data_IF_070508236787
#
_entry.id   IF_070508236787
#
_cell.length_a   1.000
_cell.length_b   1.000
_cell.length_c   1.000
_cell.angle_alpha   90.00
_cell.angle_beta   90.00
_cell.angle_gamma   90.00
#
_symmetry.space_group_name_H-M   'P 1'
#
loop_
_entity.id
_entity.type
_entity.pdbx_description
1 polymer ?
#
# COMPACT_ATOMS: atom_id res chain seq x y z
N UNK A 1 33.45 69.82 -14.57
CA UNK A 1 33.12 68.98 -13.51
C UNK A 1 33.27 67.39 -13.07
N UNK A 2 34.07 67.18 -13.18
CA UNK A 2 34.31 65.80 -13.17
C UNK A 2 33.54 64.63 -12.18
N UNK A 3 32.62 63.82 -12.78
CA UNK A 3 31.67 62.91 -11.76
C UNK A 3 32.73 61.82 -11.64
N UNK A 4 33.14 61.22 -10.03
CA UNK A 4 33.68 60.36 -9.58
C UNK A 4 32.98 59.01 -10.17
N UNK A 5 32.76 57.55 -10.56
CA UNK A 5 32.33 56.81 -10.06
C UNK A 5 32.79 55.95 -9.58
N UNK A 6 32.25 55.38 -7.87
CA UNK A 6 32.46 54.26 -6.76
C UNK A 6 32.38 53.43 -7.18
N UNK A 7 32.95 52.37 -7.49
CA UNK A 7 32.76 50.99 -7.60
C UNK A 7 32.36 50.05 -6.31
N UNK A 8 31.25 49.84 -5.74
CA UNK A 8 31.25 49.17 -5.05
C UNK A 8 31.67 47.36 -5.29
N UNK A 9 32.75 46.78 -4.96
CA UNK A 9 32.65 45.52 -4.82
C UNK A 9 32.00 44.82 -4.02
N UNK A 10 31.24 43.80 -4.25
CA UNK A 10 29.85 43.30 -3.34
C UNK A 10 30.61 41.79 -3.16
N UNK A 11 31.42 41.49 -1.93
CA UNK A 11 31.76 40.44 -1.67
C UNK A 11 31.12 39.15 -1.33
N UNK A 12 30.29 38.27 -2.60
CA UNK A 12 30.03 37.17 -2.29
C UNK A 12 30.65 36.02 -1.34
N UNK A 13 29.59 35.57 -0.78
CA UNK A 13 30.30 34.39 0.22
C UNK A 13 29.36 33.52 -0.35
N UNK A 14 30.15 32.51 -1.03
CA UNK A 14 29.63 31.52 -1.19
C UNK A 14 29.57 30.60 0.21
N UNK A 15 28.05 30.30 0.43
CA UNK A 15 27.82 29.22 1.56
C UNK A 15 28.50 27.45 0.16
N UNK A 16 29.76 27.42 0.77
CA UNK A 16 30.07 25.98 0.37
C UNK A 16 29.04 24.55 1.17
N UNK A 17 27.97 24.78 0.55
CA UNK A 17 27.31 23.33 0.94
C UNK A 17 28.22 22.33 0.99
N UNK A 18 28.18 21.71 2.12
CA UNK A 18 28.72 20.61 2.23
C UNK A 18 27.81 19.27 1.57
N UNK A 19 28.46 18.37 1.03
CA UNK A 19 27.39 17.30 0.49
C UNK A 19 27.79 16.20 1.54
N UNK A 20 26.02 16.32 1.95
CA UNK A 20 25.70 14.73 2.80
C UNK A 20 26.10 14.08 2.45
N UNK A 21 27.46 13.63 3.13
CA UNK A 21 27.67 12.32 2.71
C UNK A 21 26.39 11.34 2.72
N UNK A 22 26.02 10.19 1.68
CA UNK A 22 25.44 9.47 1.11
C UNK A 22 26.20 8.80 2.42
N UNK A 23 24.83 8.29 3.59
CA UNK A 23 25.30 7.52 4.64
C UNK A 23 25.63 6.06 4.12
N UNK A 24 26.73 5.52 4.19
CA UNK A 24 27.27 4.30 3.31
C UNK A 24 26.15 3.22 4.56
N UNK A 25 25.88 2.52 3.72
CA UNK A 25 24.67 1.26 4.24
C UNK A 25 25.39 0.39 4.30
N UNK A 26 25.46 -0.31 5.30
CA UNK A 26 26.41 -1.34 6.01
C UNK A 26 27.53 -0.82 7.06
N UNK A 27 28.63 -1.55 7.31
CA UNK A 27 29.79 -0.96 7.92
C UNK A 27 29.87 -1.48 9.51
N UNK A 28 31.08 -0.62 10.07
CA UNK A 28 30.62 -0.92 11.92
C UNK A 28 29.50 -0.41 12.43
N UNK A 29 28.42 -1.95 13.07
CA UNK A 29 27.02 -1.34 13.51
C UNK A 29 26.93 -0.65 14.98
N UNK A 30 28.20 -0.55 15.11
CA UNK A 30 28.33 0.51 16.75
C UNK A 30 28.09 1.86 16.26
N UNK A 31 29.18 2.20 15.25
CA UNK A 31 29.45 3.95 14.27
C UNK A 31 28.06 4.06 13.83
N UNK A 32 27.12 3.13 13.07
CA UNK A 32 26.49 3.69 12.86
C UNK A 32 25.00 3.84 13.66
N UNK A 33 25.06 2.92 14.68
CA UNK A 33 23.83 2.94 15.66
C UNK A 33 24.04 4.66 16.36
N UNK A 34 25.50 5.03 16.62
CA UNK A 34 25.77 6.57 17.26
C UNK A 34 25.36 7.65 16.13
N UNK A 35 25.30 7.64 14.72
CA UNK A 35 24.35 7.87 13.87
C UNK A 35 23.33 8.03 14.25
N UNK A 36 22.73 7.15 14.07
CA UNK A 36 21.30 7.40 14.22
C UNK A 36 20.71 8.11 15.81
N UNK A 37 21.50 7.95 16.89
CA UNK A 37 21.51 8.24 18.11
C UNK A 37 21.65 10.04 18.32
N UNK A 38 22.43 10.31 17.47
CA UNK A 38 22.74 11.81 16.76
C UNK A 38 21.65 12.59 16.06
N UNK A 39 20.92 11.41 15.11
CA UNK A 39 19.78 12.17 14.54
C UNK A 39 18.43 12.28 15.24
N UNK A 40 18.38 11.12 16.18
CA UNK A 40 17.08 10.92 16.64
C UNK A 40 17.48 11.68 18.62
N UNK A 41 18.78 12.08 18.62
CA UNK A 41 18.85 13.34 19.42
C UNK A 41 18.38 15.13 19.02
N UNK A 42 18.80 14.87 17.94
CA UNK A 42 18.73 16.10 16.58
C UNK A 42 17.07 16.69 17.04
N UNK A 43 16.48 15.23 17.04
CA UNK A 43 14.80 15.41 16.61
C UNK A 43 13.83 15.02 18.23
N UNK A 44 14.94 15.38 19.31
CA UNK A 44 14.14 15.43 20.11
C UNK A 44 13.68 14.47 21.19
N UNK A 45 14.20 12.80 21.00
CA UNK A 45 14.47 11.93 21.57
C UNK A 45 15.31 11.97 22.55
N UNK A 46 14.54 11.24 23.66
CA UNK A 46 15.11 11.66 25.16
C UNK A 46 15.87 10.08 25.29
N UNK A 47 16.26 10.38 26.77
CA UNK A 47 17.24 8.83 27.49
C UNK A 47 16.54 7.92 27.13
N UNK A 48 15.26 7.63 27.38
CA UNK A 48 14.78 6.53 27.15
C UNK A 48 14.61 5.55 25.77
N UNK A 49 14.58 6.54 24.63
CA UNK A 49 14.26 6.25 23.23
C UNK A 49 16.17 5.71 22.81
N UNK A 50 17.20 6.82 22.92
CA UNK A 50 18.28 6.69 23.12
C UNK A 50 18.70 5.21 24.03
N UNK A 51 18.80 5.09 25.10
CA UNK A 51 18.94 3.64 25.38
C UNK A 51 18.10 2.69 25.05
N UNK A 52 17.06 2.78 24.53
CA UNK A 52 16.50 1.27 23.98
C UNK A 52 17.71 1.41 22.41
N UNK A 53 17.64 2.27 21.93
CA UNK A 53 18.72 2.12 20.69
C UNK A 53 20.25 1.87 20.69
N UNK A 54 20.87 2.07 21.88
CA UNK A 54 21.92 1.81 22.50
C UNK A 54 21.80 -0.27 22.86
N UNK A 55 20.74 -0.91 23.34
CA UNK A 55 20.30 -1.85 23.90
C UNK A 55 19.89 -2.91 22.51
N UNK A 56 19.58 -2.07 21.13
CA UNK A 56 19.10 -2.69 19.91
C UNK A 56 20.36 -3.76 19.03
N UNK A 57 20.05 -4.57 19.06
CA UNK A 57 21.05 -5.61 18.08
C UNK A 57 20.14 -6.20 16.65
N UNK A 58 21.21 -7.11 15.92
CA UNK A 58 20.75 -7.58 14.81
C UNK A 58 19.75 -8.48 14.73
N UNK A 59 18.92 -8.49 13.90
CA UNK A 59 17.73 -9.78 13.83
C UNK A 59 18.34 -10.33 12.46
N UNK A 60 18.67 -11.51 12.59
CA UNK A 60 19.01 -12.50 11.80
C UNK A 60 18.07 -13.28 11.14
N UNK A 61 16.64 -13.42 11.60
CA UNK A 61 15.62 -13.80 11.29
C UNK A 61 14.69 -12.24 10.43
N UNK A 62 14.75 -10.78 10.97
CA UNK A 62 14.33 -10.15 9.82
C UNK A 62 15.49 -9.97 8.59
N UNK A 63 16.40 -10.53 8.50
CA UNK A 63 17.11 -10.20 7.15
C UNK A 63 16.78 -11.63 6.31
N UNK A 64 16.74 -12.17 7.05
CA UNK A 64 16.34 -13.93 6.59
C UNK A 64 15.21 -13.47 5.29
N UNK A 65 13.80 -12.75 6.41
CA UNK A 65 12.51 -12.50 6.03
C UNK A 65 12.89 -11.39 5.26
N UNK A 66 13.60 -10.91 5.08
CA UNK A 66 13.66 -9.62 3.65
C UNK A 66 14.19 -9.72 2.65
N UNK A 67 15.02 -10.96 2.65
CA UNK A 67 15.84 -11.97 1.13
C UNK A 67 14.81 -13.10 0.80
N UNK A 68 13.39 -13.86 1.84
CA UNK A 68 12.78 -14.89 1.28
C UNK A 68 11.55 -14.44 0.61
N UNK A 69 11.52 -12.85 0.22
CA UNK A 69 10.27 -12.74 -0.44
C UNK A 69 9.95 -13.44 -1.35
N UNK A 70 9.28 -14.17 -1.25
CA UNK A 70 8.86 -15.18 -2.94
C UNK A 70 8.31 -13.93 -3.95
N UNK A 71 8.06 -14.60 -4.93
CA UNK A 71 7.57 -13.78 -5.79
C UNK A 71 6.20 -14.15 -5.87
N UNK A 72 4.99 -12.94 -5.38
CA UNK A 72 3.64 -13.41 -5.51
C UNK A 72 3.16 -13.72 -7.18
N UNK A 73 2.99 -14.74 -7.42
CA UNK A 73 2.70 -15.56 -8.88
C UNK A 73 1.47 -15.74 -8.81
N UNK A 74 0.33 -15.48 -7.67
CA UNK A 74 -1.14 -16.02 -7.49
C UNK A 74 -1.97 -15.08 -8.52
N UNK A 75 -2.75 -15.39 -9.00
CA UNK A 75 -3.67 -14.77 -9.99
C UNK A 75 -4.61 -13.88 -8.78
N UNK A 76 -5.22 -12.71 -9.24
CA UNK A 76 -6.77 -11.83 -8.41
C UNK A 76 -7.15 -12.94 -7.91
N UNK A 77 -7.36 -14.02 -8.90
CA UNK A 77 -8.83 -14.69 -8.34
C UNK A 77 -8.38 -16.18 -6.98
N UNK A 78 -7.28 -16.03 -7.38
CA UNK A 78 -6.80 -17.23 -6.29
C UNK A 78 -6.16 -16.75 -5.48
N UNK A 79 -5.92 -15.49 -5.32
CA UNK A 79 -5.36 -14.61 -3.92
C UNK A 79 -6.61 -14.26 -3.29
N UNK A 80 -7.52 -13.23 -3.72
CA UNK A 80 -8.84 -12.85 -3.56
C UNK A 80 -9.84 -13.74 -2.81
N UNK A 81 -9.98 -15.30 -3.10
CA UNK A 81 -10.38 -16.37 -2.75
C UNK A 81 -10.02 -17.18 -1.54
N UNK A 82 -8.34 -16.82 -1.30
CA UNK A 82 -7.62 -17.04 -0.12
C UNK A 82 -7.93 -16.32 0.94
N UNK A 83 -7.65 -15.14 0.35
CA UNK A 83 -7.90 -14.08 1.46
C UNK A 83 -9.22 -13.62 2.23
N UNK A 84 -10.29 -13.54 1.22
CA UNK A 84 -11.57 -13.36 1.47
C UNK A 84 -12.18 -14.65 1.69
N UNK A 85 -12.01 -15.22 3.10
CA UNK A 85 -12.09 -16.69 3.14
C UNK A 85 -13.73 -16.47 4.09
N UNK A 86 -14.12 -17.47 4.06
CA UNK A 86 -15.44 -17.79 4.33
C UNK A 86 -15.33 -17.48 6.67
N UNK A 87 -13.71 -17.92 7.18
CA UNK A 87 -13.93 -17.13 8.49
C UNK A 87 -13.33 -15.67 8.48
N UNK A 88 -12.83 -15.36 7.77
CA UNK A 88 -12.59 -13.47 8.05
C UNK A 88 -14.04 -12.61 7.95
N UNK A 89 -15.10 -13.73 6.39
CA UNK A 89 -16.11 -12.66 6.45
C UNK A 89 -17.06 -12.61 7.96
N UNK A 90 -17.02 -13.95 8.67
CA UNK A 90 -17.56 -14.17 9.23
C UNK A 90 -17.20 -13.69 10.82
N UNK A 91 -15.66 -13.48 11.08
CA UNK A 91 -15.35 -12.94 12.34
C UNK A 91 -15.73 -11.33 12.24
N UNK A 92 -15.31 -11.09 11.04
CA UNK A 92 -15.51 -9.49 10.54
C UNK A 92 -16.89 -8.80 10.90
N UNK A 93 -17.82 -9.24 10.07
CA UNK A 93 -19.31 -9.65 10.53
C UNK A 93 -19.74 -9.43 12.12
N UNK A 94 -18.75 -10.18 12.65
CA UNK A 94 -19.02 -10.37 14.16
C UNK A 94 -18.22 -8.85 14.92
N UNK A 95 -17.14 -8.78 14.63
CA UNK A 95 -16.51 -7.42 14.91
C UNK A 95 -17.28 -6.64 14.71
N UNK A 96 -17.83 -6.20 13.38
CA UNK A 96 -18.40 -5.05 12.99
C UNK A 96 -20.10 -4.85 13.49
N UNK A 97 -20.55 -6.22 14.42
CA UNK A 97 -21.63 -5.66 15.03
C UNK A 97 -21.29 -5.50 16.52
N UNK A 98 -20.07 -6.37 16.91
CA UNK A 98 -19.48 -5.94 18.44
C UNK A 98 -19.16 -4.86 18.82
N UNK A 99 -18.12 -4.00 18.15
CA UNK A 99 -17.96 -2.69 18.02
C UNK A 99 -18.39 -1.69 17.34
N UNK A 100 -19.97 -1.73 17.05
CA UNK A 100 -20.89 -0.81 16.06
C UNK A 100 -20.46 0.67 16.85
N UNK A 101 -20.63 0.75 17.68
CA UNK A 101 -20.66 2.38 18.00
C UNK A 101 -19.54 3.29 18.55
N UNK A 102 -18.26 1.98 18.10
CA UNK A 102 -16.85 2.59 17.84
C UNK A 102 -16.40 3.02 16.38
N UNK A 103 -16.76 2.14 15.74
CA UNK A 103 -17.17 1.86 13.91
C UNK A 103 -18.06 3.24 13.45
N UNK A 104 -19.22 3.58 13.90
CA UNK A 104 -20.30 4.70 13.81
C UNK A 104 -19.29 5.77 14.26
N UNK A 105 -18.32 5.79 15.13
CA UNK A 105 -17.56 7.52 15.64
C UNK A 105 -16.76 7.13 14.86
N UNK A 106 -15.99 6.44 14.40
CA UNK A 106 -14.81 5.94 13.63
C UNK A 106 -15.58 6.88 11.83
N UNK A 107 -16.74 6.77 11.30
CA UNK A 107 -17.26 6.96 10.44
C UNK A 107 -17.79 8.38 10.60
N UNK A 108 -18.14 8.70 11.63
CA UNK A 108 -18.67 9.84 12.09
C UNK A 108 -17.57 11.43 11.80
N UNK A 109 -16.09 10.87 12.39
CA UNK A 109 -15.01 11.54 12.74
C UNK A 109 -14.34 11.84 11.52
N UNK A 110 -13.81 10.91 10.75
CA UNK A 110 -12.97 10.13 9.68
C UNK A 110 -13.84 10.13 8.73
N UNK A 111 -14.79 10.13 8.21
CA UNK A 111 -15.62 9.81 7.01
C UNK A 111 -15.36 8.34 6.34
N UNK A 112 -14.97 6.99 7.01
CA UNK A 112 -14.51 6.04 6.95
C UNK A 112 -15.56 4.67 7.30
N UNK A 113 -16.15 4.12 6.22
CA UNK A 113 -16.97 3.46 6.49
C UNK A 113 -16.55 2.31 7.29
N UNK A 114 -17.88 1.65 8.03
CA UNK A 114 -16.84 0.51 8.99
C UNK A 114 -16.33 -0.42 8.25
N UNK A 115 -16.92 -0.80 7.06
CA UNK A 115 -16.51 -2.41 6.07
C UNK A 115 -15.28 -1.82 6.15
N UNK A 116 -15.12 -0.79 5.38
CA UNK A 116 -13.93 -0.75 4.98
C UNK A 116 -12.27 -1.04 6.04
N UNK A 117 -12.47 -0.16 7.63
CA UNK A 117 -11.55 -0.55 8.34
C UNK A 117 -11.82 -1.91 8.55
N UNK A 118 -12.85 -2.83 8.88
CA UNK A 118 -12.89 -3.99 8.74
C UNK A 118 -12.47 -5.02 7.71
N UNK A 119 -12.12 -4.37 6.26
CA UNK A 119 -11.34 -5.43 5.55
C UNK A 119 -9.91 -5.00 5.80
N UNK A 120 -9.69 -3.94 5.84
CA UNK A 120 -7.92 -4.27 6.79
C UNK A 120 -7.57 -4.96 7.76
N UNK A 121 -8.54 -4.85 8.98
CA UNK A 121 -8.40 -5.46 9.92
C UNK A 121 -8.23 -6.76 10.09
N UNK A 122 -8.93 -7.66 8.87
CA UNK A 122 -9.26 -8.78 8.92
C UNK A 122 -8.54 -9.30 7.77
N UNK A 123 -7.57 -8.27 7.08
CA UNK A 123 -6.99 -9.05 5.90
C UNK A 123 -5.11 -8.86 6.67
N UNK A 124 -4.75 -7.61 7.58
CA UNK A 124 -3.64 -7.69 8.26
C UNK A 124 -3.27 -8.54 9.41
N UNK A 125 -4.09 -9.08 9.99
CA UNK A 125 -3.64 -9.64 11.34
C UNK A 125 -4.65 -10.60 12.16
N UNK A 126 -5.77 -11.21 10.78
CA UNK A 126 -6.80 -11.73 11.00
C UNK A 126 -7.70 -11.61 12.02
N UNK A 127 -8.20 -10.39 12.68
CA UNK A 127 -8.85 -9.21 13.55
C UNK A 127 -7.98 -9.30 14.88
N UNK A 128 -6.45 -9.49 14.59
CA UNK A 128 -5.40 -9.57 15.58
C UNK A 128 -5.49 -10.25 16.52
N UNK A 129 -5.48 -11.58 16.13
CA UNK A 129 -4.97 -13.14 15.94
C UNK A 129 -3.65 -13.41 15.47
N UNK A 130 -3.08 -12.19 14.33
CA UNK A 130 -0.87 -12.71 13.77
C UNK A 130 -0.95 -11.21 14.09
N UNK A 131 -0.24 -10.93 14.92
CA UNK A 131 0.51 -9.51 15.17
C UNK A 131 1.83 -9.27 14.46
N UNK A 132 2.19 -10.83 15.20
CA UNK A 132 4.16 -10.85 14.43
C UNK A 132 4.97 -10.81 15.88
N UNK A 133 6.08 -11.48 16.28
CA UNK A 133 6.40 -11.84 17.20
C UNK A 133 7.99 -11.16 17.40
N UNK A 134 8.76 -10.29 16.22
CA UNK A 134 9.54 -9.27 15.68
C UNK A 134 9.89 -8.54 16.83
N UNK A 135 10.99 -8.36 17.38
CA UNK A 135 11.25 -7.36 18.24
C UNK A 135 11.18 -6.33 17.32
N UNK A 136 10.61 -5.04 17.08
CA UNK A 136 10.51 -3.65 16.22
C UNK A 136 11.72 -2.97 16.16
N UNK A 137 11.95 -3.11 17.15
CA UNK A 137 13.39 -1.76 17.01
C UNK A 137 14.52 -2.47 16.27
N UNK A 138 15.06 -4.13 16.90
CA UNK A 138 15.84 -4.59 16.06
C UNK A 138 15.40 -5.16 15.02
N UNK A 139 14.33 -5.43 14.28
CA UNK A 139 13.67 -5.84 13.05
C UNK A 139 14.32 -4.34 12.12
N UNK A 140 14.04 -3.41 13.05
CA UNK A 140 14.18 -2.11 12.23
C UNK A 140 15.35 -1.58 11.98
N UNK A 141 16.14 -1.35 12.86
CA UNK A 141 18.01 -1.27 13.24
C UNK A 141 18.42 -2.25 12.08
N UNK A 142 18.27 -3.71 11.97
CA UNK A 142 18.81 -4.18 11.47
C UNK A 142 18.36 -3.67 9.66
N UNK A 143 17.52 -3.89 9.24
CA UNK A 143 16.95 -3.54 8.01
C UNK A 143 17.31 -2.19 7.02
N UNK A 144 17.42 -1.59 8.89
CA UNK A 144 18.07 0.26 8.10
C UNK A 144 19.44 0.25 7.76
N UNK A 145 20.49 -0.96 8.61
CA UNK A 145 21.92 -1.06 8.50
C UNK A 145 21.76 -1.93 7.03
N UNK A 146 21.24 -2.29 6.96
CA UNK A 146 20.88 -3.82 5.89
C UNK A 146 21.18 -2.44 4.33
N UNK A 147 22.50 -2.89 3.37
CA UNK A 147 21.83 -2.37 2.26
C UNK A 147 21.14 -2.58 1.13
N UNK A 148 20.34 -3.22 1.46
CA UNK A 148 19.51 -3.72 0.03
C UNK A 148 17.77 -2.35 0.10
N UNK A 149 17.61 -2.24 1.32
CA UNK A 149 16.65 -1.23 1.15
C UNK A 149 16.51 -0.03 2.95
N UNK A 150 17.65 0.44 2.72
CA UNK A 150 17.75 0.91 4.21
C UNK A 150 17.27 2.56 4.41
N UNK A 151 17.06 3.32 3.40
CA UNK A 151 15.98 4.63 3.63
C UNK A 151 14.28 3.57 3.97
N UNK A 152 14.17 2.79 3.65
CA UNK A 152 12.74 2.75 3.78
C UNK A 152 12.14 2.29 5.13
N UNK A 153 13.48 1.40 5.69
CA UNK A 153 13.10 1.52 7.51
C UNK A 153 13.83 2.52 7.75
N UNK A 154 14.74 3.31 7.40
CA UNK A 154 15.47 4.18 8.11
C UNK A 154 14.69 5.55 9.25
N UNK A 155 13.37 5.96 8.02
CA UNK A 155 12.82 6.44 8.15
C UNK A 155 11.47 6.14 9.66
N UNK A 156 11.65 5.16 9.88
CA UNK A 156 10.28 4.47 10.81
C UNK A 156 11.63 4.56 11.99
N UNK A 157 12.55 4.28 12.03
CA UNK A 157 13.54 4.73 13.08
C UNK A 157 13.25 5.89 14.79
N UNK A 158 13.04 6.94 14.26
CA UNK A 158 13.10 8.14 14.98
C UNK A 158 11.92 8.19 15.49
N UNK A 159 10.37 7.98 14.32
CA UNK A 159 9.28 7.84 15.10
C UNK A 159 9.29 6.83 15.94
N UNK A 160 9.69 5.52 16.06
CA UNK A 160 9.47 4.39 16.81
C UNK A 160 10.49 4.78 18.16
N UNK A 161 11.47 5.41 18.11
CA UNK A 161 12.15 6.07 19.55
C UNK A 161 11.80 7.06 20.02
N UNK A 162 10.58 7.93 19.19
CA UNK A 162 10.22 8.66 20.09
C UNK A 162 8.55 8.12 20.61
N UNK A 163 7.92 7.32 20.27
CA UNK A 163 7.17 6.41 20.71
C UNK A 163 7.52 5.68 21.93
N UNK A 164 8.04 5.24 21.68
CA UNK A 164 9.29 4.33 23.00
C UNK A 164 9.71 5.40 24.11
N UNK A 165 10.25 6.23 23.86
CA UNK A 165 10.78 7.78 24.86
C UNK A 165 9.86 8.59 25.52
N UNK A 166 8.69 8.44 25.07
CA UNK A 166 6.86 8.91 25.59
C UNK A 166 6.50 8.03 25.88
N UNK A 167 6.94 6.95 25.93
CA UNK A 167 6.29 5.63 27.04
C UNK A 167 4.66 5.42 26.57
N UNK A 168 4.17 5.67 25.35
CA UNK A 168 3.43 5.04 24.06
C UNK A 168 3.60 3.61 24.17
N UNK A 169 4.75 3.46 23.63
CA UNK A 169 5.44 1.95 22.77
C UNK A 169 6.58 1.26 24.27
N UNK A 170 6.37 -0.02 24.68
CA UNK A 170 7.82 -0.29 25.56
C UNK A 170 8.65 -0.46 25.05
N UNK A 171 9.59 -0.32 25.18
CA UNK A 171 11.33 -0.77 24.19
C UNK A 171 11.04 -1.82 23.76
N UNK A 172 10.49 -2.94 24.35
CA UNK A 172 10.55 -4.85 23.73
C UNK A 172 9.50 -5.12 22.35
N UNK A 173 8.48 -3.58 22.15
CA UNK A 173 7.74 -3.71 21.55
C UNK A 173 7.43 -5.04 20.27
N UNK A 174 6.85 -5.85 20.02
CA UNK A 174 6.89 -6.75 19.17
C UNK A 174 5.80 -6.51 17.87
N UNK A 175 6.38 -6.62 16.65
CA UNK A 175 5.34 -6.34 15.56
C UNK A 175 5.83 -7.70 14.29
N UNK A 176 5.29 -7.17 13.34
CA UNK A 176 6.04 -7.87 11.92
C UNK A 176 7.50 -7.72 11.63
N UNK A 177 8.08 -8.38 10.41
CA UNK A 177 9.57 -8.06 10.50
C UNK A 177 9.93 -7.02 10.15
N UNK A 178 9.31 -6.26 9.21
CA UNK A 178 9.35 -4.96 8.61
C UNK A 178 9.06 -3.95 9.43
N UNK A 179 8.76 -4.04 10.67
CA UNK A 179 8.46 -3.14 11.93
C UNK A 179 7.41 -2.57 12.01
N UNK A 180 6.46 -2.67 11.29
CA UNK A 180 4.65 -2.82 11.46
C UNK A 180 4.16 -3.16 12.98
N UNK A 181 3.22 -2.71 13.16
CA UNK A 181 2.81 -2.92 14.92
C UNK A 181 1.39 -2.49 15.03
N UNK A 182 0.96 -4.29 15.91
CA UNK A 182 -0.87 -3.95 16.03
C UNK A 182 -1.80 -4.50 15.28
N UNK A 183 -2.69 -4.28 15.52
CA UNK A 183 -3.93 -5.12 14.56
C UNK A 183 -4.25 -4.67 13.51
N UNK A 184 -3.60 -3.64 12.68
CA UNK A 184 -3.67 -3.17 11.61
C UNK A 184 -2.34 -2.64 10.68
N UNK A 185 -1.31 -3.54 11.53
CA UNK A 185 -0.01 -3.20 10.86
C UNK A 185 0.18 -2.21 10.47
N UNK A 186 0.42 -1.10 11.80
CA UNK A 186 0.88 0.12 11.30
C UNK A 186 2.49 0.45 11.73
N UNK A 187 2.81 1.73 11.05
CA UNK A 187 4.40 1.67 10.54
C UNK A 187 4.38 3.05 11.80
N UNK A 188 5.87 2.78 12.48
CA UNK A 188 6.08 4.21 13.45
C UNK A 188 5.34 5.39 12.97
N UNK A 189 5.80 5.97 11.66
CA UNK A 189 5.74 6.80 11.07
C UNK A 189 4.05 7.19 11.62
N UNK A 190 3.63 6.70 11.13
CA UNK A 190 1.60 6.46 11.20
C UNK A 190 0.81 6.61 12.22
N UNK A 191 1.94 5.75 13.11
CA UNK A 191 1.27 5.73 14.85
C UNK A 191 1.85 6.89 15.19
N UNK A 192 2.92 7.24 15.08
CA UNK A 192 3.06 8.35 15.64
C UNK A 192 2.36 10.03 15.22
N UNK A 193 1.75 10.18 13.83
CA UNK A 193 0.99 11.06 13.48
C UNK A 193 -0.76 10.97 12.99
N UNK A 194 -1.07 9.68 13.34
CA UNK A 194 -2.29 8.97 13.37
C UNK A 194 -2.92 8.19 14.43
N UNK A 195 -2.17 8.07 15.19
CA UNK A 195 -2.29 7.22 16.53
C UNK A 195 -3.69 8.38 17.59
N UNK A 196 -4.84 7.19 17.42
CA UNK A 196 -5.97 7.65 18.15
C UNK A 196 -6.43 7.03 19.48
N UNK A 197 -5.99 7.23 20.54
CA UNK A 197 -6.83 6.72 21.81
C UNK A 197 -8.34 6.65 21.95
N UNK A 198 -9.15 5.82 21.21
CA UNK A 198 -10.19 5.23 21.10
C UNK A 198 -11.08 4.69 21.94
N UNK A 199 -10.72 4.77 22.91
CA UNK A 199 -11.18 4.11 24.49
C UNK A 199 -11.18 5.19 25.23
N UNK A 200 -10.39 6.04 25.39
CA UNK A 200 -10.18 7.47 26.15
C UNK A 200 -9.39 6.74 27.22
N UNK A 201 -8.42 5.78 27.58
CA UNK A 201 -7.85 5.70 28.87
C UNK A 201 -6.32 6.52 29.06
N UNK A 202 -6.15 7.25 28.18
CA UNK A 202 -5.43 8.51 27.98
C UNK A 202 -3.67 7.83 27.17
N UNK A 203 -4.62 6.44 26.73
CA UNK A 203 -2.92 5.65 25.46
C UNK A 203 -3.41 5.55 24.33
N UNK A 204 -2.81 5.25 23.55
CA UNK A 204 -2.98 4.52 22.23
C UNK A 204 -2.02 2.84 22.13
N UNK A 205 -2.99 2.00 22.35
CA UNK A 205 -2.85 0.53 22.32
C UNK A 205 -3.23 -0.01 20.85
N UNK A 206 -2.71 0.20 19.79
CA UNK A 206 -2.60 -0.48 18.76
C UNK A 206 -2.68 -1.92 18.62
N UNK A 207 -2.23 -3.36 19.96
CA UNK A 207 -2.17 -3.85 20.13
C UNK A 207 -3.22 -4.94 20.67
N UNK A 208 -3.59 -4.37 21.37
CA UNK A 208 -4.51 -4.73 22.70
C UNK A 208 -5.96 -3.97 23.01
N UNK A 209 -6.31 -2.64 22.28
CA UNK A 209 -7.05 -1.62 22.58
C UNK A 209 -7.46 -1.88 20.89
N UNK A 210 -8.83 -2.56 21.15
CA UNK A 210 -9.75 -2.57 19.31
C UNK A 210 -10.55 -1.23 19.41
N UNK A 211 -10.73 -0.10 20.15
CA UNK A 211 -11.29 1.16 19.90
C UNK A 211 -10.23 2.04 19.18
N UNK A 212 -9.29 1.88 20.05
CA UNK A 212 -7.57 2.52 19.23
C UNK A 212 -7.38 2.34 17.72
N UNK A 213 -7.38 0.71 17.61
CA UNK A 213 -7.21 0.05 16.40
C UNK A 213 -8.20 0.62 15.29
N UNK A 214 -9.48 0.59 15.22
CA UNK A 214 -10.52 1.15 14.89
C UNK A 214 -10.34 2.43 14.18
N UNK A 215 -10.10 3.35 15.40
CA UNK A 215 -10.14 4.62 15.49
C UNK A 215 -8.55 5.26 14.68
N UNK A 216 -7.53 5.08 14.89
CA UNK A 216 -6.20 4.90 14.35
C UNK A 216 -6.45 4.58 12.78
N UNK A 217 -6.68 3.51 12.54
CA UNK A 217 -7.33 3.23 11.10
C UNK A 217 -7.98 3.90 10.26
N UNK A 218 -8.71 4.29 10.99
CA UNK A 218 -9.84 5.22 10.49
C UNK A 218 -9.25 6.48 9.89
N UNK A 219 -8.42 7.42 11.22
CA UNK A 219 -7.75 8.24 10.75
C UNK A 219 -6.17 8.36 9.62
N UNK A 220 -5.79 7.32 9.83
CA UNK A 220 -5.09 6.87 8.84
C UNK A 220 -5.51 7.14 7.28
N UNK A 221 -6.34 5.90 7.21
CA UNK A 221 -7.59 6.08 5.82
C UNK A 221 -7.80 7.54 5.33
N UNK A 222 -7.96 8.31 6.49
CA UNK A 222 -8.72 9.58 6.11
C UNK A 222 -7.57 10.62 5.33
N UNK A 223 -6.32 10.29 6.10
CA UNK A 223 -5.02 11.46 5.71
C UNK A 223 -4.45 10.81 4.61
N UNK A 224 -5.17 9.52 4.31
CA UNK A 224 -4.80 9.48 2.34
C UNK A 224 -5.53 9.64 1.52
N UNK A 225 -7.03 11.03 1.84
CA UNK A 225 -7.05 11.51 0.64
C UNK A 225 -8.98 10.48 1.19
N UNK A 226 -8.98 10.15 1.77
CA UNK A 226 -10.82 9.30 1.78
C UNK A 226 -11.62 10.19 1.98
N UNK A 227 -12.43 10.04 0.52
CA UNK A 227 -13.44 11.02 0.23
C UNK A 227 -14.79 10.50 1.10
N UNK A 228 -15.48 10.78 1.58
CA UNK A 228 -16.79 10.76 3.14
C UNK A 228 -17.72 10.37 1.91
N UNK A 229 -18.91 9.19 2.38
CA UNK A 229 -19.84 8.98 1.17
C UNK A 229 -19.30 8.46 -0.33
N UNK A 230 -18.24 8.29 -0.63
CA UNK A 230 -18.08 8.23 -2.22
C UNK A 230 -17.66 6.44 -2.39
N UNK A 231 -17.90 5.77 -3.36
CA UNK A 231 -17.43 4.54 -3.19
C UNK A 231 -16.04 4.34 -3.07
N UNK A 232 -15.23 2.76 -3.21
CA UNK A 232 -13.91 2.84 -3.63
C UNK A 232 -14.08 1.99 -4.78
N UNK A 233 -14.48 0.69 -5.21
CA UNK A 233 -14.83 0.03 -6.17
C UNK A 233 -16.31 -0.54 -6.50
N UNK A 234 -16.65 -0.46 -7.95
CA UNK A 234 -17.89 -1.65 -8.13
C UNK A 234 -17.66 -2.65 -9.23
N UNK A 235 -18.16 -3.86 -8.85
CA UNK A 235 -17.95 -4.73 -10.04
C UNK A 235 -19.31 -4.14 -11.21
N UNK A 236 -18.76 -4.88 -11.95
CA UNK A 236 -19.47 -4.51 -13.89
C UNK A 236 -19.11 -5.62 -14.67
N UNK A 237 -20.22 -5.91 -15.57
CA UNK A 237 -19.91 -6.44 -16.68
C UNK A 237 -19.36 -5.65 -17.96
N UNK A 238 -18.54 -5.97 -18.73
CA UNK A 238 -18.01 -5.34 -19.77
C UNK A 238 -18.27 -6.30 -21.44
N UNK A 239 -18.59 -5.37 -22.16
CA UNK A 239 -19.04 -6.10 -23.01
C UNK A 239 -18.25 -7.11 -23.75
N UNK A 240 -18.29 -7.48 -25.14
CA UNK A 240 -17.09 -8.12 -25.58
C UNK A 240 -16.21 -7.11 -26.43
N UNK A 241 -17.08 -6.08 -27.13
CA UNK A 241 -16.16 -5.61 -27.72
C UNK A 241 -16.77 -3.73 -27.06
N UNK A 242 -15.12 -2.87 -26.79
CA UNK A 242 -15.29 -2.01 -26.64
C UNK A 242 -13.80 -0.84 -26.36
N UNK A 243 -13.92 0.45 -26.72
CA UNK A 243 -12.44 0.91 -26.64
C UNK A 243 -11.53 0.80 -25.37
N UNK A 244 -11.10 -0.94 -25.71
CA UNK A 244 -10.38 -1.56 -24.57
C UNK A 244 -8.70 -0.61 -23.77
N UNK A 245 -8.41 0.36 -24.94
CA UNK A 245 -7.16 1.33 -24.96
C UNK A 245 -7.74 2.27 -23.85
N UNK A 246 -8.92 2.41 -23.53
CA UNK A 246 -9.45 3.70 -22.26
C UNK A 246 -9.91 2.86 -20.89
N UNK A 247 -9.33 1.48 -21.02
CA UNK A 247 -9.68 0.86 -19.48
C UNK A 247 -8.31 1.14 -18.76
N UNK A 248 -8.43 0.77 -17.60
CA UNK A 248 -7.34 1.52 -16.79
C UNK A 248 -8.01 2.02 -15.61
N UNK A 249 -6.93 1.82 -14.13
CA UNK A 249 -7.36 2.65 -12.98
C UNK A 249 -7.29 3.98 -13.08
N UNK A 250 -6.19 4.35 -13.85
CA UNK A 250 -5.61 6.22 -14.04
C UNK A 250 -6.69 6.89 -14.91
N UNK A 251 -7.27 6.14 -15.99
CA UNK A 251 -8.52 6.90 -17.02
C UNK A 251 -9.45 6.91 -16.13
N UNK A 252 -9.85 7.64 -15.29
CA UNK A 252 -10.99 7.97 -14.74
C UNK A 252 -12.04 8.99 -15.40
N UNK A 253 -13.12 8.28 -15.81
CA UNK A 253 -14.42 8.65 -16.91
C UNK A 253 -15.36 8.49 -16.25
N UNK A 254 -16.97 9.33 -16.52
CA UNK A 254 -18.12 9.49 -15.71
C UNK A 254 -18.36 7.81 -16.53
N UNK A 255 -19.72 7.78 -15.56
CA UNK A 255 -20.01 6.33 -15.66
C UNK A 255 -21.07 6.03 -16.53
N UNK A 256 -21.43 7.48 -17.37
CA UNK A 256 -22.65 7.32 -18.68
C UNK A 256 -21.31 7.48 -19.53
N UNK A 257 -20.26 7.16 -19.76
CA UNK A 257 -19.46 6.75 -20.43
C UNK A 257 -19.15 5.56 -20.84
N UNK A 258 -18.54 4.78 -19.81
CA UNK A 258 -18.85 3.17 -19.63
C UNK A 258 -19.98 2.51 -19.99
N UNK A 259 -21.29 3.63 -19.43
CA UNK A 259 -22.26 2.75 -20.19
C UNK A 259 -22.66 2.67 -21.37
N UNK A 260 -22.33 4.14 -21.94
CA UNK A 260 -22.66 4.08 -23.53
C UNK A 260 -21.34 3.34 -24.50
N UNK A 261 -20.61 2.65 -23.71
CA UNK A 261 -19.66 1.42 -24.32
C UNK A 261 -20.15 0.41 -23.94
N UNK A 262 -21.17 0.08 -22.87
CA UNK A 262 -21.76 -1.56 -23.24
C UNK A 262 -21.61 -1.46 -21.64
N UNK A 263 -21.06 -0.99 -20.81
CA UNK A 263 -20.61 -1.21 -19.49
C UNK A 263 -21.69 -1.88 -18.30
N UNK A 264 -22.15 -2.91 -17.92
CA UNK A 264 -23.39 -2.43 -16.94
C UNK A 264 -23.04 -2.53 -16.06
N UNK A 265 -24.04 -3.03 -14.74
CA UNK A 265 -23.97 -3.92 -13.26
C UNK A 265 -23.68 -5.41 -13.67
N UNK A 266 -23.62 -5.89 -12.52
CA UNK A 266 -23.04 -7.64 -12.23
C UNK A 266 -24.83 -8.31 -13.13
N UNK A 267 -25.48 -7.87 -12.85
CA UNK A 267 -27.20 -8.43 -13.06
C UNK A 267 -27.36 -7.82 -14.68
N UNK A 268 -26.95 -7.19 -15.46
CA UNK A 268 -27.27 -6.17 -16.53
C UNK A 268 -27.98 -5.66 -16.92
N UNK A 269 -28.38 -4.54 -15.72
CA UNK A 269 -28.88 -3.28 -15.41
C UNK A 269 -27.67 -2.08 -15.68
N UNK A 270 -28.26 -1.21 -16.55
CA UNK A 270 -27.64 -0.29 -16.81
C UNK A 270 -26.95 0.58 -15.47
N UNK A 271 -25.43 0.79 -15.56
CA UNK A 271 -24.93 1.73 -14.55
C UNK A 271 -25.58 3.23 -14.43
N UNK A 272 -25.82 3.03 -13.46
CA UNK A 272 -26.71 4.54 -12.66
C UNK A 272 -25.22 5.83 -12.27
N UNK A 273 -25.62 6.66 -13.31
CA UNK A 273 -24.73 8.27 -13.04
C UNK A 273 -24.84 8.30 -11.54
N UNK A 274 -23.96 8.69 -10.59
CA UNK A 274 -23.46 9.00 -9.79
C UNK A 274 -22.97 10.44 -9.38
N UNK A 275 -22.71 11.14 -10.77
CA UNK A 275 -21.78 11.92 -11.02
C UNK A 275 -19.94 11.89 -10.78
N UNK A 276 -19.77 10.69 -10.26
CA UNK A 276 -18.48 10.08 -10.50
C UNK A 276 -18.09 9.42 -11.24
N UNK A 277 -16.56 9.78 -11.34
CA UNK A 277 -15.74 9.09 -12.46
C UNK A 277 -14.86 8.49 -11.49
N UNK A 278 -14.61 6.91 -12.51
CA UNK A 278 -14.23 6.01 -12.53
C UNK A 278 -13.23 5.50 -13.22
N UNK A 279 -12.39 4.17 -13.03
CA UNK A 279 -11.22 4.21 -14.05
C UNK A 279 -11.86 2.76 -14.62
N UNK A 280 -11.49 2.14 -15.01
CA UNK A 280 -12.34 0.67 -15.19
C UNK A 280 -11.10 -0.60 -15.18
N UNK A 281 -10.79 -1.73 -14.34
CA UNK A 281 -9.83 -2.07 -13.95
C UNK A 281 -10.36 -3.33 -14.55
N UNK A 282 -9.01 -4.31 -15.06
CA UNK A 282 -9.20 -5.35 -15.41
C UNK A 282 -8.46 -6.81 -14.96
N UNK A 283 -8.29 -6.61 -13.35
CA UNK A 283 -7.08 -7.50 -12.88
C UNK A 283 -6.58 -8.80 -13.61
N UNK A 284 -7.48 -9.48 -14.56
CA UNK A 284 -6.94 -10.85 -15.36
C UNK A 284 -7.86 -9.96 -17.23
N UNK A 285 -7.30 -9.23 -17.47
CA UNK A 285 -7.98 -8.92 -18.54
C UNK A 285 -9.40 -9.14 -19.33
N UNK A 286 -9.73 -8.60 -19.96
CA UNK A 286 -11.23 -8.22 -20.77
C UNK A 286 -12.18 -9.34 -20.51
N UNK A 287 -12.13 -10.75 -20.15
CA UNK A 287 -12.46 -11.57 -20.08
C UNK A 287 -12.50 -12.67 -18.38
N UNK A 288 -11.92 -11.85 -18.01
CA UNK A 288 -11.72 -11.66 -16.40
C UNK A 288 -12.34 -10.82 -15.78
N UNK A 289 -12.67 -10.96 -14.40
CA UNK A 289 -13.34 -9.85 -13.48
C UNK A 289 -13.16 -8.51 -13.90
N UNK A 290 -13.96 -7.53 -13.67
CA UNK A 290 -13.93 -6.06 -14.02
C UNK A 290 -14.60 -5.30 -13.27
N UNK A 291 -14.09 -4.49 -12.51
CA UNK A 291 -13.94 -3.43 -11.20
C UNK A 291 -13.72 -2.11 -12.09
N UNK A 292 -15.49 -1.44 -11.69
CA UNK A 292 -15.13 -0.05 -11.71
C UNK A 292 -13.95 0.77 -10.46
N UNK A 293 -13.01 1.63 -10.72
CA UNK A 293 -12.25 1.74 -9.44
C UNK A 293 -12.29 3.58 -9.25
N UNK A 294 -12.70 3.62 -8.00
CA UNK A 294 -12.88 5.22 -8.01
C UNK A 294 -11.98 5.69 -7.15
N UNK A 295 -12.03 7.06 -6.28
CA UNK A 295 -10.58 8.11 -6.38
C UNK A 295 -10.12 7.22 -4.43
N UNK A 296 -11.41 6.79 -4.09
CA UNK A 296 -11.05 6.22 -2.66
C UNK A 296 -10.28 4.78 -2.95
N UNK A 297 -10.44 4.10 -4.13
CA UNK A 297 -9.29 2.81 -4.34
C UNK A 297 -8.04 3.26 -4.46
N UNK A 298 -7.45 4.71 -4.51
CA UNK A 298 -6.59 4.90 -4.52
C UNK A 298 -5.65 5.13 -3.50
N UNK A 299 -6.38 5.12 -2.36
CA UNK A 299 -6.12 5.22 -0.76
C UNK A 299 -5.91 3.50 -0.83
N UNK A 300 -6.49 2.76 -0.98
CA UNK A 300 -5.94 1.37 -0.83
C UNK A 300 -4.48 0.81 -1.23
N UNK A 301 -4.28 1.99 -2.72
CA UNK A 301 -2.73 1.54 -2.91
C UNK A 301 -1.62 2.13 -2.50
N UNK A 302 -2.29 3.69 -1.78
CA UNK A 302 -1.78 4.16 -0.70
C UNK A 302 -1.12 3.07 0.67
N UNK A 303 -1.87 2.44 0.90
CA UNK A 303 -1.57 1.53 2.25
C UNK A 303 -0.85 0.55 1.65
N UNK A 304 -1.12 -0.52 0.47
CA UNK A 304 -0.06 -1.43 0.05
C UNK A 304 -0.27 -0.88 -1.25
N UNK A 305 1.27 -1.31 -1.93
CA UNK A 305 0.99 -0.70 -3.27
C UNK A 305 0.79 -1.93 -4.02
N UNK A 306 0.64 -3.18 -3.49
CA UNK A 306 0.17 -4.27 -4.46
C UNK A 306 -1.06 -4.16 -5.14
N UNK A 307 -1.15 -4.00 -6.49
CA UNK A 307 -2.83 -3.88 -6.78
C UNK A 307 -3.47 -5.32 -6.69
N UNK A 308 -3.15 -6.12 -6.84
CA UNK A 308 -3.68 -7.66 -6.22
C UNK A 308 -4.47 -7.46 -4.72
N UNK A 309 -3.57 -7.43 -3.59
CA UNK A 309 -3.80 -7.26 -2.61
C UNK A 309 -4.84 -5.92 -2.10
N UNK A 310 -4.26 -4.51 -2.99
CA UNK A 310 -5.49 -3.58 -3.00
C UNK A 310 -6.93 -3.35 -3.43
N UNK A 311 -7.13 -4.71 -4.70
CA UNK A 311 -8.45 -4.86 -5.17
C UNK A 311 -9.19 -5.79 -4.24
N UNK A 312 -8.20 -6.69 -3.75
CA UNK A 312 -8.83 -7.44 -2.67
C UNK A 312 -9.24 -7.45 -1.64
N UNK A 313 -8.45 -6.24 -0.72
CA UNK A 313 -9.21 -5.35 -0.03
C UNK A 313 -10.42 -4.46 -0.03
N UNK A 314 -10.50 -3.90 -1.38
CA UNK A 314 -11.23 -3.19 -1.42
C UNK A 314 -12.99 -3.97 -1.94
N UNK A 315 -12.44 -5.06 -2.36
CA UNK A 315 -13.69 -6.15 -3.07
C UNK A 315 -14.27 -7.01 -1.27
N UNK A 316 -13.32 -6.98 -0.53
CA UNK A 316 -13.69 -7.74 1.23
C UNK A 316 -14.37 -6.20 1.83
N UNK A 317 -14.03 -5.08 1.36
CA UNK A 317 -14.90 -4.43 1.71
C UNK A 317 -16.20 -3.74 1.43
N UNK A 318 -16.26 -4.64 0.36
CA UNK A 318 -17.80 -4.61 -0.37
C UNK A 318 -18.58 -5.81 0.05
N UNK A 319 -17.96 -6.63 0.44
CA UNK A 319 -18.42 -8.10 1.03
C UNK A 319 -18.96 -7.70 2.60
N UNK A 320 -18.12 -7.00 2.88
CA UNK A 320 -18.79 -6.63 4.77
C UNK A 320 -19.78 -5.64 4.70
N UNK A 321 -20.04 -4.79 3.22
CA UNK A 321 -21.16 -4.05 2.92
C UNK A 321 -22.72 -4.87 2.15
N UNK A 322 -22.24 -5.66 2.03
CA UNK A 322 -23.61 -6.61 2.11
C UNK A 322 -23.77 -7.28 0.39
N UNK A 323 -22.60 -6.19 -0.22
CA UNK A 323 -22.39 -7.49 -1.76
C UNK A 323 -22.11 -8.76 -1.52
N UNK A 324 -22.69 -9.56 -2.87
CA UNK A 324 -22.24 -10.72 -2.92
C UNK A 324 -21.20 -11.15 -3.71
N UNK A 325 -20.51 -12.31 -3.45
CA UNK A 325 -19.19 -13.05 -4.29
C UNK A 325 -18.56 -12.49 -5.67
N UNK A 326 -18.19 -11.48 -5.68
CA UNK A 326 -17.82 -11.20 -7.33
C UNK A 326 -18.07 -12.31 -8.08
N UNK A 327 -18.35 -12.34 -9.55
CA UNK A 327 -18.40 -13.46 -10.86
C UNK A 327 -16.31 -13.43 -11.27
N UNK A 328 -15.80 -14.38 -11.24
CA UNK A 328 -14.67 -14.81 -11.60
C UNK A 328 -14.23 -15.04 -13.52
N UNK A 329 -15.81 -14.71 -13.65
CA UNK A 329 -15.42 -14.82 -15.40
C UNK A 329 -14.67 -16.35 -15.62
N UNK A 330 -14.53 -15.83 -17.26
CA UNK A 330 -13.47 -16.84 -17.68
C UNK A 330 -12.23 -16.00 -18.63
N UNK A 331 -11.20 -16.06 -17.50
CA UNK A 331 -10.33 -14.96 -17.88
C UNK A 331 -9.66 -15.64 -19.32
N UNK A 332 -8.96 -15.31 -20.10
CA UNK A 332 -7.94 -15.83 -20.89
C UNK A 332 -6.57 -16.63 -20.04
N UNK A 333 -5.86 -17.59 -20.60
CA UNK A 333 -4.64 -18.27 -20.21
C UNK A 333 -3.37 -17.17 -19.96
N UNK A 334 -3.46 -16.48 -18.43
CA UNK A 334 -1.86 -16.17 -18.56
C UNK A 334 -0.91 -16.78 -18.49
N UNK A 335 -0.15 -16.27 -18.12
CA UNK A 335 2.07 -16.39 -18.10
C UNK A 335 2.04 -16.87 -16.72
N UNK A 336 2.84 -18.28 -17.20
CA UNK A 336 4.02 -18.64 -15.72
C UNK A 336 4.34 -17.88 -15.64
N UNK A 337 5.57 -17.84 -14.39
CA UNK A 337 6.11 -16.87 -13.78
C UNK A 337 7.69 -16.84 -14.78
N UNK A 338 8.26 -17.83 -15.31
CA UNK A 338 9.48 -17.57 -16.14
C UNK A 338 8.71 -17.34 -17.67
N UNK A 339 7.79 -17.68 -18.24
CA UNK A 339 6.67 -16.59 -18.91
C UNK A 339 6.52 -15.67 -19.02
N UNK A 340 6.54 -15.04 -17.66
CA UNK A 340 6.35 -13.57 -17.30
C UNK A 340 7.68 -12.53 -17.24
N UNK A 341 9.17 -13.58 -16.86
CA UNK A 341 9.71 -12.99 -16.78
C UNK A 341 10.29 -12.50 -18.13
N UNK A 342 9.94 -14.05 -19.19
CA UNK A 342 10.53 -13.73 -20.17
C UNK A 342 9.79 -12.70 -21.09
N UNK A 343 8.58 -12.43 -20.93
CA UNK A 343 7.82 -11.70 -21.32
C UNK A 343 8.24 -10.04 -21.24
N UNK A 344 9.11 -9.57 -20.06
CA UNK A 344 9.54 -8.90 -18.95
C UNK A 344 11.04 -8.63 -19.70
N UNK A 345 11.20 -9.34 -20.08
CA UNK A 345 12.98 -9.24 -20.84
C UNK A 345 12.68 -9.06 -22.58
N UNK A 346 11.46 -9.55 -23.12
CA UNK A 346 11.51 -8.82 -24.29
C UNK A 346 10.81 -7.75 -24.74
N UNK A 347 10.33 -6.75 -23.17
CA UNK A 347 9.50 -5.92 -23.58
C UNK A 347 11.13 -4.75 -23.16
N UNK A 348 11.46 -5.23 -22.04
CA UNK A 348 12.98 -4.62 -21.68
C UNK A 348 13.23 -3.86 -22.75
N UNK A 349 13.81 -5.28 -23.73
CA UNK A 349 14.50 -5.18 -24.64
C UNK A 349 14.23 -4.15 -26.09
N UNK A 350 12.63 -4.09 -25.77
CA UNK A 350 11.82 -3.04 -27.06
C UNK A 350 11.91 -1.62 -26.45
N UNK A 351 12.93 -1.16 -25.28
CA UNK A 351 12.68 -0.23 -24.38
C UNK A 351 11.79 0.26 -23.32
N UNK A 352 11.17 -0.56 -22.82
CA UNK A 352 9.84 -0.40 -22.34
C UNK A 352 10.25 -0.34 -20.72
N UNK A 353 9.97 0.39 -19.82
CA UNK A 353 10.00 -0.03 -18.62
C UNK A 353 9.15 -0.73 -17.87
N UNK A 354 9.46 -1.57 -17.82
CA UNK A 354 8.66 -3.06 -17.14
C UNK A 354 9.29 -2.92 -15.75
N UNK A 355 9.68 -2.32 -14.89
CA UNK A 355 10.43 -2.44 -13.49
C UNK A 355 11.42 -3.62 -13.41
N UNK A 356 11.27 -4.38 -12.35
CA UNK A 356 12.07 -5.19 -12.02
C UNK A 356 11.60 -6.73 -13.14
N UNK A 357 12.66 -7.23 -13.67
CA UNK A 357 11.92 -8.86 -14.24
C UNK A 357 12.46 -9.22 -13.18
N UNK A 358 10.97 -9.87 -12.37
CA UNK A 358 10.93 -10.79 -11.47
C UNK A 358 9.93 -11.90 -11.89
N UNK A 359 8.74 -11.84 -12.90
CA UNK A 359 7.78 -12.30 -12.92
C UNK A 359 6.51 -11.95 -12.45
N UNK A 360 6.19 -10.77 -12.06
CA UNK A 360 5.22 -10.79 -11.54
C UNK A 360 4.50 -9.81 -12.27
N UNK A 361 3.70 -9.44 -12.52
CA UNK A 361 2.28 -8.49 -13.64
C UNK A 361 2.53 -7.31 -12.78
N UNK A 362 3.32 -6.35 -12.54
CA UNK A 362 3.29 -5.00 -11.69
C UNK A 362 2.82 -4.01 -12.75
N UNK A 363 2.55 -2.81 -12.09
CA UNK A 363 1.99 -1.62 -13.14
C UNK A 363 2.76 -0.90 -14.44
N UNK A 364 4.17 -0.87 -13.92
CA UNK A 364 4.64 -1.07 -15.37
C UNK A 364 5.12 -2.13 -16.36
N UNK A 365 4.90 -3.46 -16.11
CA UNK A 365 5.07 -4.17 -16.83
C UNK A 365 3.45 -4.36 -17.54
N UNK A 366 2.54 -4.04 -17.09
CA UNK A 366 0.89 -3.93 -17.64
C UNK A 366 1.03 -2.74 -18.42
N UNK A 367 1.37 -1.78 -18.40
CA UNK A 367 1.36 -0.69 -18.83
C UNK A 367 2.54 -0.75 -19.97
N UNK A 368 3.41 -1.73 -20.27
CA UNK A 368 4.34 -1.92 -21.19
C UNK A 368 3.52 -2.83 -22.46
N UNK A 369 2.98 -4.07 -21.49
CA UNK A 369 1.70 -4.87 -22.32
C UNK A 369 0.85 -3.84 -23.54
N UNK A 370 0.16 -2.82 -22.34
CA UNK A 370 -1.01 -2.20 -23.40
C UNK A 370 -0.11 -1.47 -24.38
N UNK A 371 0.96 -1.00 -24.40
CA UNK A 371 1.50 -0.59 -25.89
C UNK A 371 1.75 -1.48 -26.73
N UNK A 372 2.35 -2.78 -26.13
CA UNK A 372 2.69 -3.91 -27.15
C UNK A 372 1.39 -4.43 -27.83
N UNK A 373 -0.31 -4.40 -27.23
CA UNK A 373 -1.04 -4.54 -27.42
C UNK A 373 -1.44 -3.74 -28.40
N UNK A 374 -1.38 -2.14 -28.09
CA UNK A 374 -1.89 -1.21 -29.15
C UNK A 374 -0.91 -1.30 -30.37
N UNK A 375 0.43 -1.62 -30.19
CA UNK A 375 1.34 -1.75 -31.26
C UNK A 375 0.92 -2.94 -32.32
N UNK A 376 0.73 -3.89 -31.79
CA UNK A 376 0.19 -5.48 -32.63
C UNK A 376 -1.68 -5.45 -33.05
N UNK A 377 -2.54 -4.38 -32.65
CA UNK A 377 -3.67 -4.26 -33.22
C UNK A 377 -4.46 -5.12 -32.23
N UNK A 378 -3.73 -5.58 -31.15
CA UNK A 378 -4.59 -6.46 -30.17
C UNK A 378 -5.48 -5.93 -28.76
N UNK A 379 -6.31 -6.18 -28.34
CA UNK A 379 -7.48 -6.05 -27.64
C UNK A 379 -6.33 -5.17 -26.18
N UNK A 380 -6.42 -3.88 -26.26
CA UNK A 380 -5.51 -3.59 -25.30
C UNK A 380 -6.00 -3.25 -23.46
N UNK A 381 -6.36 -4.39 -23.25
CA UNK A 381 -6.03 -4.92 -21.88
C UNK A 381 -5.49 -5.19 -20.32
N UNK A 382 -4.52 -5.14 -21.15
CA UNK A 382 -3.20 -5.03 -20.31
C UNK A 382 -2.97 -6.58 -19.62
N UNK A 383 -3.50 -7.73 -20.42
CA UNK A 383 -3.67 -9.27 -19.92
C UNK A 383 -1.80 -9.45 -20.07
N UNK A 384 -1.50 -10.92 -20.11
CA UNK A 384 -0.58 -10.70 -20.79
C UNK A 384 -1.06 -12.59 -21.04
N UNK A 385 -0.90 -12.95 -22.31
CA UNK A 385 -1.52 -14.12 -23.00
C UNK A 385 -0.24 -14.91 -23.38
N UNK A 386 -0.28 -15.81 -24.23
CA UNK A 386 1.15 -16.77 -24.52
C UNK A 386 0.99 -16.41 -26.00
N UNK A 387 -0.24 -15.95 -26.72
CA UNK A 387 -0.53 -15.39 -28.02
C UNK A 387 0.52 -14.10 -27.53
N UNK A 388 0.65 -13.43 -27.07
CA UNK A 388 1.16 -11.97 -27.01
C UNK A 388 2.60 -12.21 -26.92
N UNK A 389 2.99 -13.45 -25.97
CA UNK A 389 4.51 -13.53 -25.75
C UNK A 389 4.88 -14.05 -26.95
N UNK A 390 4.42 -14.46 -28.11
CA UNK A 390 4.58 -15.53 -29.06
C UNK A 390 4.96 -14.24 -30.13
N UNK A 391 4.17 -13.17 -30.26
CA UNK A 391 4.35 -12.12 -30.83
C UNK A 391 5.63 -11.41 -31.14
N UNK A 392 6.16 -11.34 -29.88
CA UNK A 392 7.33 -10.18 -29.41
C UNK A 392 8.37 -10.91 -29.62
#
# INVERSE_FOLDING_TARGET
MRLRVEILAAFFVGAFALPAAAQECGGDFEAWKQGVAAEAKAAGVGETGLDALEDATIDERALARDRAQGVFTQTFTEFSNRMISAYRLKQGAANLKKYAEVFDRADKQFGVQPAVIAAFWGLETDFGAVQGDFHTLNALVTLSHDCRRPQLFRQQLVPLLTLIDRGVLPADVKGAWAGEIGQTQILPTDYLAHGVDGDGDGRVDLRNSVPDVIMTTASKIQSRGWKRDQHWVQEVRVPDEMPWDQTGRTNKLPLSQWAQWGVTEPNGNPLIDNGLKAGLALPMGRKGPAFLTYDNFDVYLEWNQSFTYALTAAVMATRFAGAPPFDPRTPEQGLSGDQMKALQTKLEAKGYDVGTVDGILGTNTREAIRKEQMRLGLPVDGWPTPELLAKL
#
